data_IF_654524953150
#
_entry.id   IF_654524953150
#
_cell.length_a   1.000
_cell.length_b   1.000
_cell.length_c   1.000
_cell.angle_alpha   90.00
_cell.angle_beta   90.00
_cell.angle_gamma   90.00
#
_symmetry.space_group_name_H-M   'P 1'
#
loop_
_entity.id
_entity.type
_entity.pdbx_description
1 polymer ?
#
# COMPACT_ATOMS: atom_id res chain seq x y z
N UNK A 1 6.39 23.83 -5.40
CA UNK A 1 5.17 24.40 -5.72
C UNK A 1 5.13 22.83 -7.38
N UNK A 2 6.07 22.48 -7.02
CA UNK A 2 5.87 20.86 -8.44
C UNK A 2 4.73 19.74 -7.81
N UNK A 3 4.16 19.47 -7.04
CA UNK A 3 3.58 18.76 -5.99
C UNK A 3 2.40 18.38 -6.37
N UNK A 4 1.67 19.78 -7.08
CA UNK A 4 0.10 20.03 -7.21
C UNK A 4 -0.63 18.85 -8.56
N UNK A 5 0.42 19.05 -9.43
CA UNK A 5 -0.75 18.48 -11.05
C UNK A 5 -0.16 17.03 -10.91
N UNK A 6 0.79 16.09 -10.08
CA UNK A 6 0.65 14.53 -9.80
C UNK A 6 -0.25 14.12 -8.93
N UNK A 7 -0.67 15.51 -7.71
CA UNK A 7 -1.70 14.72 -6.48
C UNK A 7 -2.81 14.98 -7.58
N UNK A 8 -3.17 16.03 -8.01
CA UNK A 8 -4.25 16.26 -9.08
C UNK A 8 -4.86 15.04 -9.97
N UNK A 9 -3.28 14.57 -10.57
CA UNK A 9 -3.76 13.37 -11.92
C UNK A 9 -3.82 11.77 -10.96
N UNK A 10 -2.97 11.58 -10.08
CA UNK A 10 -3.67 10.10 -9.10
C UNK A 10 -4.73 9.90 -8.58
N UNK A 11 -5.38 11.66 -7.86
CA UNK A 11 -6.89 11.40 -7.39
C UNK A 11 -7.74 11.54 -8.80
N UNK A 12 -7.72 12.13 -9.80
CA UNK A 12 -8.87 12.16 -10.74
C UNK A 12 -8.46 10.61 -11.46
N UNK A 13 -7.10 9.93 -11.47
CA UNK A 13 -7.72 8.62 -11.96
C UNK A 13 -8.15 7.82 -10.94
N UNK A 14 -7.85 8.11 -10.11
CA UNK A 14 -8.65 6.86 -8.73
C UNK A 14 -10.09 6.80 -9.09
N UNK A 15 -10.88 8.25 -8.97
CA UNK A 15 -12.30 8.43 -9.40
C UNK A 15 -12.68 7.70 -10.86
N UNK A 16 -11.90 8.14 -11.71
CA UNK A 16 -12.29 7.55 -13.00
C UNK A 16 -11.84 5.90 -12.99
N UNK A 17 -10.81 5.42 -12.36
CA UNK A 17 -10.97 3.61 -11.90
C UNK A 17 -11.96 3.22 -11.42
N UNK A 18 -12.91 4.21 -10.24
CA UNK A 18 -14.08 3.97 -9.85
C UNK A 18 -15.32 3.69 -10.70
N UNK A 19 -15.12 4.60 -11.26
CA UNK A 19 -16.02 4.75 -12.45
C UNK A 19 -16.53 3.34 -13.50
N UNK A 20 -14.91 3.33 -14.12
CA UNK A 20 -15.14 2.03 -15.13
C UNK A 20 -15.76 0.66 -14.50
N UNK A 21 -14.89 1.12 -13.34
CA UNK A 21 -14.73 -0.70 -12.35
C UNK A 21 -16.32 -1.02 -12.06
N UNK A 22 -17.11 0.45 -11.66
CA UNK A 22 -18.74 0.16 -11.24
C UNK A 22 -19.09 0.01 -12.82
N UNK A 23 -18.41 0.56 -13.82
CA UNK A 23 -19.59 -0.26 -15.33
C UNK A 23 -19.44 -1.42 -15.81
N UNK A 24 -17.87 -1.98 -15.53
CA UNK A 24 -17.73 -3.17 -16.23
C UNK A 24 -18.00 -4.44 -15.05
N UNK A 25 -18.55 -3.95 -14.13
CA UNK A 25 -19.46 -4.40 -13.40
C UNK A 25 -20.95 -5.05 -13.76
N UNK A 26 -21.75 -3.67 -14.37
CA UNK A 26 -22.85 -3.42 -14.63
C UNK A 26 -22.68 -4.08 -15.96
N UNK A 27 -22.13 -3.97 -16.68
CA UNK A 27 -22.24 -5.08 -17.92
C UNK A 27 -21.44 -6.22 -17.61
N UNK A 28 -21.18 -7.12 -17.07
CA UNK A 28 -20.61 -8.04 -16.82
C UNK A 28 -21.86 -8.87 -16.25
N UNK A 29 -22.59 -8.08 -15.29
CA UNK A 29 -23.86 -8.58 -14.68
C UNK A 29 -25.24 -8.69 -16.08
N UNK A 30 -25.24 -7.49 -16.82
CA UNK A 30 -26.32 -7.93 -17.91
C UNK A 30 -25.50 -8.46 -18.99
N UNK A 31 -24.27 -9.03 -19.18
CA UNK A 31 -24.04 -10.20 -20.26
C UNK A 31 -24.86 -11.27 -19.21
N UNK A 32 -24.36 -11.90 -18.23
CA UNK A 32 -24.83 -13.13 -17.59
C UNK A 32 -26.22 -13.28 -17.70
N UNK A 33 -27.29 -11.82 -17.80
CA UNK A 33 -28.22 -12.14 -17.94
C UNK A 33 -28.64 -11.82 -19.64
N UNK A 34 -27.86 -12.62 -20.28
CA UNK A 34 -28.18 -12.38 -21.76
C UNK A 34 -28.75 -10.84 -22.28
N UNK A 35 -28.42 -9.39 -21.63
CA UNK A 35 -28.78 -8.47 -21.84
C UNK A 35 -27.53 -7.61 -21.92
N UNK A 36 -27.90 -6.38 -23.07
CA UNK A 36 -27.09 -5.65 -23.39
C UNK A 36 -28.03 -4.16 -23.02
N UNK A 37 -26.58 -3.28 -22.85
CA UNK A 37 -27.06 -1.55 -22.53
C UNK A 37 -26.12 -0.94 -23.92
N UNK A 38 -26.26 -0.49 -24.73
CA UNK A 38 -25.74 0.18 -25.46
C UNK A 38 -24.62 1.60 -24.42
N UNK A 39 -25.56 2.26 -23.53
CA UNK A 39 -24.91 3.21 -23.26
C UNK A 39 -23.80 2.76 -21.96
N UNK A 40 -24.36 1.71 -21.47
CA UNK A 40 -23.17 0.80 -20.68
C UNK A 40 -22.27 0.41 -21.19
N UNK A 41 -21.73 0.32 -22.46
CA UNK A 41 -20.99 -0.13 -23.11
C UNK A 41 -20.08 1.35 -23.54
N UNK A 42 -20.76 2.61 -24.32
CA UNK A 42 -20.77 3.29 -24.58
C UNK A 42 -19.46 4.02 -23.28
N UNK A 43 -20.06 4.08 -21.94
CA UNK A 43 -19.69 4.34 -20.97
C UNK A 43 -18.12 3.83 -20.85
N UNK A 44 -18.66 2.47 -20.88
CA UNK A 44 -17.10 1.50 -20.37
C UNK A 44 -16.06 1.99 -21.54
N UNK A 45 -16.07 2.50 -22.72
CA UNK A 45 -15.51 2.58 -23.47
C UNK A 45 -15.06 3.88 -23.48
N UNK A 46 -15.57 5.21 -22.97
CA UNK A 46 -15.12 6.70 -22.66
C UNK A 46 -14.45 6.28 -21.30
N UNK A 47 -14.80 5.56 -20.36
CA UNK A 47 -14.36 5.73 -18.95
C UNK A 47 -12.47 4.97 -18.89
N UNK A 48 -12.49 3.65 -20.04
CA UNK A 48 -11.23 3.21 -20.57
C UNK A 48 -10.26 4.43 -20.93
N UNK A 49 -10.78 4.69 -21.82
CA UNK A 49 -9.79 5.74 -23.24
C UNK A 49 -9.14 7.02 -21.75
N UNK A 50 -10.15 7.61 -21.15
CA UNK A 50 -9.96 8.32 -20.16
C UNK A 50 -8.93 7.67 -19.12
N UNK A 51 -8.89 6.35 -18.63
CA UNK A 51 -8.29 6.11 -17.60
C UNK A 51 -6.71 5.93 -18.20
N UNK A 52 -6.89 5.51 -19.54
CA UNK A 52 -5.51 4.99 -20.00
C UNK A 52 -4.65 6.20 -20.63
N UNK A 53 -5.45 7.60 -20.64
CA UNK A 53 -4.93 8.90 -21.07
C UNK A 53 -3.92 9.10 -20.07
N UNK A 54 -4.98 9.08 -18.81
CA UNK A 54 -4.07 9.68 -17.53
C UNK A 54 -3.46 8.98 -16.90
N UNK A 55 -3.57 6.92 -17.14
CA UNK A 55 -2.17 6.21 -17.03
C UNK A 55 -0.74 7.03 -17.68
N UNK A 56 -1.15 7.40 -18.74
CA UNK A 56 -0.11 7.64 -19.84
C UNK A 56 0.46 9.23 -19.08
N UNK A 57 -0.11 9.90 -18.82
CA UNK A 57 -0.07 11.16 -17.96
C UNK A 57 1.04 10.97 -16.44
N UNK A 58 0.50 9.81 -15.86
CA UNK A 58 0.64 9.99 -14.65
C UNK A 58 2.19 8.95 -14.67
N UNK A 59 2.47 7.90 -15.61
CA UNK A 59 3.74 7.38 -15.80
C UNK A 59 4.96 8.51 -16.31
N UNK A 60 4.38 9.24 -17.21
CA UNK A 60 5.53 10.49 -17.67
C UNK A 60 5.99 11.30 -16.65
N UNK A 61 5.21 11.58 -15.51
CA UNK A 61 5.49 12.37 -14.25
C UNK A 61 6.44 11.37 -13.25
N UNK A 62 6.09 10.03 -13.04
CA UNK A 62 6.62 9.47 -12.32
C UNK A 62 8.02 8.59 -12.70
N UNK A 63 8.19 8.48 -14.04
CA UNK A 63 9.55 8.92 -14.94
C UNK A 63 10.32 9.76 -14.48
N UNK A 64 10.31 11.19 -14.44
CA UNK A 64 10.83 12.23 -14.08
C UNK A 64 10.78 12.13 -12.52
N UNK A 65 10.74 11.11 -11.63
CA UNK A 65 10.36 11.80 -10.20
C UNK A 65 12.03 11.38 -9.73
N UNK A 66 12.80 12.04 -8.28
CA UNK A 66 13.53 11.98 -8.13
C UNK A 66 14.52 10.61 -7.74
N UNK A 67 13.28 9.76 -6.93
CA UNK A 67 13.70 8.36 -6.80
C UNK A 67 13.43 7.48 -7.98
N UNK A 68 12.86 7.40 -9.16
CA UNK A 68 12.62 6.85 -9.77
C UNK A 68 13.55 5.94 -10.58
N UNK A 69 15.13 5.81 -10.58
CA UNK A 69 15.93 5.02 -10.49
C UNK A 69 16.25 3.99 -9.62
N UNK A 70 15.67 4.09 -8.43
CA UNK A 70 15.88 3.12 -7.14
C UNK A 70 14.34 2.52 -7.30
N UNK A 71 12.79 2.62 -7.52
CA UNK A 71 11.98 2.37 -7.59
C UNK A 71 11.54 1.32 -8.76
N UNK A 72 11.63 1.99 -9.81
CA UNK A 72 11.98 1.38 -10.99
C UNK A 72 12.73 -0.36 -10.93
N UNK A 73 13.77 -0.28 -10.00
CA UNK A 73 14.57 -1.70 -10.27
C UNK A 73 13.73 -2.68 -9.32
N UNK A 74 12.60 -1.98 -8.60
CA UNK A 74 11.83 -3.04 -7.61
C UNK A 74 11.19 -3.70 -8.17
N UNK A 75 11.38 -4.80 -8.01
CA UNK A 75 11.07 -6.50 -8.65
C UNK A 75 9.22 -5.99 -8.46
N UNK A 76 7.92 -6.23 -8.92
CA UNK A 76 6.44 -5.94 -8.57
C UNK A 76 6.32 -4.72 -8.67
N UNK A 77 6.57 -3.37 -8.33
CA UNK A 77 6.46 -2.13 -9.26
C UNK A 77 6.12 -1.86 -10.12
N UNK A 78 4.98 -1.29 -10.46
CA UNK A 78 5.28 -0.92 -11.97
C UNK A 78 4.39 0.72 -11.71
N UNK A 79 4.98 1.46 -12.52
CA UNK A 79 5.19 2.97 -13.04
C UNK A 79 3.79 3.57 -12.37
N UNK A 80 2.36 3.28 -12.00
CA UNK A 80 1.25 3.63 -12.39
C UNK A 80 0.98 3.38 -10.66
N UNK A 81 1.00 2.43 -10.49
CA UNK A 81 0.89 2.13 -9.07
C UNK A 81 1.92 3.00 -7.81
N UNK A 82 3.14 2.66 -8.47
CA UNK A 82 4.06 3.91 -7.54
C UNK A 82 3.44 5.08 -7.74
N UNK A 83 3.48 5.59 -9.08
CA UNK A 83 3.00 7.07 -8.96
C UNK A 83 1.72 7.22 -8.30
N UNK A 84 0.54 6.26 -7.98
CA UNK A 84 -0.35 6.68 -7.33
C UNK A 84 -0.09 6.80 -5.64
N UNK A 85 1.33 6.39 -5.24
CA UNK A 85 1.59 6.10 -4.19
C UNK A 85 2.74 7.77 -3.69
N UNK A 86 3.66 7.93 -4.44
CA UNK A 86 4.50 8.86 -4.74
C UNK A 86 3.42 10.36 -4.89
N UNK A 87 2.71 10.61 -6.03
CA UNK A 87 2.31 11.56 -6.18
C UNK A 87 0.64 12.32 -4.82
N UNK A 88 0.72 11.33 -3.68
CA UNK A 88 -0.04 11.45 -2.53
C UNK A 88 0.89 12.19 -1.42
N UNK A 89 2.17 12.24 -1.47
CA UNK A 89 3.47 11.95 -0.55
C UNK A 89 4.03 13.50 -0.76
N UNK A 90 4.01 14.46 0.23
CA UNK A 90 5.12 15.55 0.64
C UNK A 90 6.43 14.88 0.99
N UNK A 91 7.44 14.98 0.48
CA UNK A 91 8.62 14.07 0.71
C UNK A 91 9.27 15.11 2.07
N UNK A 92 9.47 16.50 2.00
CA UNK A 92 9.50 17.67 2.36
C UNK A 92 8.76 18.05 3.97
N UNK A 93 7.35 17.30 3.94
CA UNK A 93 6.88 17.23 5.07
C UNK A 93 6.85 16.02 6.38
N UNK A 94 7.42 14.91 5.30
CA UNK A 94 7.92 13.95 6.09
C UNK A 94 9.42 14.01 6.57
N UNK A 95 9.83 14.92 7.42
CA UNK A 95 10.88 14.63 7.85
C UNK A 95 12.02 13.71 8.82
N UNK A 96 10.59 12.60 8.44
CA UNK A 96 10.65 11.79 10.11
C UNK A 96 10.46 10.36 8.76
N UNK A 97 11.12 9.04 8.65
CA UNK A 97 10.04 7.77 8.22
C UNK A 97 8.66 7.60 9.19
N UNK A 98 8.37 7.49 10.63
CA UNK A 98 7.66 7.84 10.99
C UNK A 98 6.49 8.65 10.72
N UNK A 99 6.99 10.20 10.54
CA UNK A 99 5.75 10.86 10.01
C UNK A 99 5.18 10.21 8.46
N UNK A 100 6.16 9.42 7.89
CA UNK A 100 5.21 9.31 6.07
C UNK A 100 4.18 7.96 6.87
N UNK A 101 5.00 7.04 7.59
CA UNK A 101 4.13 6.03 8.16
C UNK A 101 2.82 6.72 9.01
N UNK A 102 3.14 7.19 9.68
CA UNK A 102 1.66 7.98 10.18
C UNK A 102 0.80 8.51 8.98
N UNK A 103 1.12 9.41 7.93
CA UNK A 103 0.28 9.78 6.69
C UNK A 103 -0.10 8.46 6.26
N UNK A 104 0.92 7.38 6.09
CA UNK A 104 0.40 6.63 4.97
C UNK A 104 -0.60 5.81 5.89
N UNK A 105 -1.39 5.84 7.33
CA UNK A 105 -2.06 5.07 7.96
C UNK A 105 -1.17 3.70 8.37
N UNK A 106 -0.29 3.87 8.39
CA UNK A 106 1.06 2.90 9.30
C UNK A 106 1.58 2.98 10.32
N UNK A 107 1.60 4.28 10.69
CA UNK A 107 1.83 4.57 12.21
C UNK A 107 1.81 3.91 13.26
N UNK A 108 2.45 4.12 14.37
CA UNK A 108 2.60 3.31 15.67
C UNK A 108 2.49 4.37 17.14
N UNK A 109 1.50 3.77 17.34
CA UNK A 109 1.46 4.83 18.90
C UNK A 109 1.41 3.81 19.99
N UNK A 110 2.40 4.26 20.78
CA UNK A 110 2.41 3.26 22.55
C UNK A 110 2.90 1.71 21.80
N UNK A 111 3.42 1.47 20.76
CA UNK A 111 3.65 0.14 20.31
C UNK A 111 2.03 -0.68 19.35
N UNK A 112 1.68 0.19 19.69
CA UNK A 112 0.01 -0.06 18.91
C UNK A 112 0.15 0.50 17.75
N UNK A 113 -0.85 0.04 16.60
CA UNK A 113 -1.75 0.31 15.31
C UNK A 113 -2.43 1.99 15.98
N UNK A 114 -2.12 2.92 15.31
CA UNK A 114 -2.95 3.90 15.56
C UNK A 114 -4.36 4.08 15.06
N UNK A 115 -5.41 3.80 16.07
CA UNK A 115 -6.44 3.69 15.10
C UNK A 115 -7.52 5.11 14.90
N UNK A 116 -8.36 4.84 13.95
CA UNK A 116 -9.03 6.23 14.07
C UNK A 116 -10.10 6.60 15.28
N UNK A 117 -10.55 7.40 15.51
CA UNK A 117 -11.15 7.66 16.66
C UNK A 117 -12.93 8.20 15.77
N UNK A 118 -14.13 7.50 15.97
CA UNK A 118 -15.18 7.97 15.97
C UNK A 118 -15.25 9.57 16.21
N UNK A 119 -15.94 10.36 14.68
CA UNK A 119 -16.07 11.66 15.19
C UNK A 119 -14.94 12.84 15.16
N UNK A 120 -13.71 12.31 14.90
CA UNK A 120 -12.53 13.01 14.60
C UNK A 120 -12.00 12.94 13.06
N UNK A 121 -11.09 13.79 13.19
CA UNK A 121 -10.91 13.82 11.36
C UNK A 121 -9.26 13.23 11.45
N UNK A 122 -9.17 12.12 10.61
CA UNK A 122 -8.47 11.16 10.13
C UNK A 122 -6.95 11.70 10.81
N UNK A 123 -5.94 11.55 11.13
CA UNK A 123 -4.34 11.23 10.79
C UNK A 123 -3.66 10.94 10.07
N UNK A 124 -4.49 9.77 9.07
CA UNK A 124 -4.16 9.41 8.19
C UNK A 124 -4.41 10.20 6.45
N UNK A 125 -4.17 9.42 5.29
CA UNK A 125 -4.72 10.09 4.13
C UNK A 125 -5.01 8.35 3.95
N UNK A 126 -6.50 8.22 3.72
CA UNK A 126 -7.37 6.77 3.16
C UNK A 126 -6.89 6.20 1.44
N UNK A 127 -6.51 7.60 0.93
CA UNK A 127 -5.94 6.93 -0.91
C UNK A 127 -4.93 6.34 -0.77
N UNK A 128 -4.30 7.29 0.20
CA UNK A 128 -2.74 6.94 0.22
C UNK A 128 -2.76 5.44 0.62
N UNK A 129 -3.06 5.15 1.91
CA UNK A 129 -3.20 3.78 2.28
C UNK A 129 -3.72 2.71 1.98
N UNK A 130 -4.81 3.03 0.55
CA UNK A 130 -5.59 2.08 0.04
C UNK A 130 -4.70 1.47 -1.24
N UNK A 131 -3.74 2.85 -1.46
CA UNK A 131 -2.60 2.37 -2.37
C UNK A 131 -0.97 1.99 -2.11
N UNK A 132 -0.69 2.34 -1.11
CA UNK A 132 0.61 1.31 -0.31
C UNK A 132 -0.53 -0.01 -0.47
N UNK A 133 -1.46 -0.38 -0.11
CA UNK A 133 -1.96 -1.78 -0.32
C UNK A 133 -1.92 -2.67 -1.53
N UNK A 134 -2.47 -1.61 -2.31
CA UNK A 134 -2.64 -2.41 -4.00
C UNK A 134 -1.11 -2.39 -4.58
N UNK A 135 -0.15 -1.63 -4.00
CA UNK A 135 1.15 -1.86 -4.42
C UNK A 135 1.80 -2.86 -3.73
N UNK A 136 1.92 -3.48 -2.13
CA UNK A 136 2.02 -4.10 -2.15
C UNK A 136 1.35 -5.23 -2.01
N UNK A 137 0.07 -5.60 -2.94
CA UNK A 137 -0.31 -6.83 -3.51
C UNK A 137 0.14 -7.32 -4.70
N UNK A 138 0.90 -6.13 -5.66
CA UNK A 138 2.17 -6.17 -6.80
C UNK A 138 3.56 -6.54 -5.92
N UNK A 139 3.88 -6.29 -5.16
CA UNK A 139 4.98 -6.89 -4.60
C UNK A 139 4.82 -8.46 -3.82
N UNK A 140 3.96 -8.79 -3.44
CA UNK A 140 3.46 -9.79 -3.37
C UNK A 140 3.67 -11.25 -4.26
N UNK A 141 3.20 -10.72 -5.19
CA UNK A 141 2.56 -11.49 -6.66
C UNK A 141 4.05 -11.54 -7.49
N UNK A 142 5.00 -10.91 -7.32
CA UNK A 142 5.94 -10.51 -8.28
C UNK A 142 7.16 -11.30 -7.97
N UNK A 143 6.91 -12.45 -6.22
CA UNK A 143 7.90 -12.95 -5.42
C UNK A 143 9.24 -12.69 -6.08
N UNK A 144 9.64 -11.30 -5.24
CA UNK A 144 11.17 -10.89 -5.10
C UNK A 144 11.37 -10.43 -3.83
N UNK A 145 12.73 -9.62 -3.47
CA UNK A 145 12.88 -9.45 -2.06
C UNK A 145 11.86 -9.05 -1.21
N UNK A 146 11.01 -8.26 -1.45
CA UNK A 146 10.05 -7.70 -0.51
C UNK A 146 8.56 -8.89 -0.36
N UNK A 147 9.02 -10.05 -1.21
CA UNK A 147 8.10 -11.27 -0.57
C UNK A 147 8.44 -11.85 0.07
N UNK A 148 10.13 -12.17 0.10
CA UNK A 148 11.08 -13.05 0.72
C UNK A 148 10.70 -12.36 2.60
N UNK A 149 10.91 -11.09 2.27
CA UNK A 149 10.95 -10.39 3.82
C UNK A 149 9.18 -10.44 4.34
N UNK A 150 8.49 -10.07 3.49
CA UNK A 150 6.60 -10.75 4.00
C UNK A 150 6.71 -12.05 4.01
N UNK A 151 7.09 -13.00 3.75
CA UNK A 151 7.43 -14.60 4.05
C UNK A 151 7.85 -15.43 5.44
N UNK A 152 9.12 -14.19 5.83
CA UNK A 152 9.68 -13.99 7.20
C UNK A 152 8.70 -13.74 8.08
N UNK A 153 8.55 -12.46 7.85
CA UNK A 153 7.56 -12.21 8.75
C UNK A 153 6.34 -12.62 9.03
N UNK A 154 6.04 -12.91 8.10
CA UNK A 154 5.04 -14.15 8.42
C UNK A 154 4.82 -15.39 9.41
N UNK A 155 6.26 -15.75 9.23
CA UNK A 155 7.13 -17.39 9.64
C UNK A 155 7.03 -16.13 11.73
N UNK A 156 8.03 -15.36 11.61
CA UNK A 156 7.93 -14.86 12.78
C UNK A 156 7.00 -14.61 13.73
N UNK A 157 5.62 -14.07 13.13
CA UNK A 157 4.63 -13.67 13.48
C UNK A 157 3.77 -15.05 14.03
N UNK A 158 3.90 -15.77 12.90
CA UNK A 158 2.95 -17.25 13.11
C UNK A 158 3.90 -18.19 14.59
N UNK A 159 5.00 -17.86 14.50
CA UNK A 159 5.82 -18.77 15.78
C UNK A 159 5.74 -17.97 16.92
N UNK A 160 5.89 -16.36 17.09
CA UNK A 160 5.58 -15.51 18.08
C UNK A 160 3.94 -16.13 18.63
N UNK A 161 2.98 -15.99 17.68
CA UNK A 161 1.69 -16.30 18.19
C UNK A 161 1.20 -17.98 18.67
N UNK A 162 2.11 -18.38 18.61
CA UNK A 162 2.07 -20.44 18.65
C UNK A 162 2.87 -20.09 20.39
N UNK A 163 4.00 -19.38 20.34
CA UNK A 163 4.40 -19.21 21.59
C UNK A 163 4.00 -18.55 22.64
N UNK A 164 2.80 -17.74 22.81
CA UNK A 164 1.52 -16.54 23.19
C UNK A 164 0.87 -17.83 24.02
N UNK A 165 0.38 -18.91 22.89
CA UNK A 165 -0.63 -19.41 23.57
C UNK A 165 -1.79 -19.96 22.67
N UNK A 166 -1.68 -19.09 21.19
CA UNK A 166 -3.09 -18.58 19.96
C UNK A 166 -2.51 -20.13 19.18
N UNK A 167 -4.36 -20.41 18.78
CA UNK A 167 -4.47 -21.09 17.49
C UNK A 167 -4.62 -20.54 16.30
N UNK A 168 -3.70 -20.50 15.27
CA UNK A 168 -3.53 -20.20 14.44
C UNK A 168 -4.89 -20.90 13.05
N UNK A 169 -6.02 -20.15 12.82
CA UNK A 169 -6.79 -21.01 11.98
C UNK A 169 -7.39 -20.10 10.67
N UNK A 170 -7.82 -20.87 9.74
CA UNK A 170 -8.68 -20.08 8.50
C UNK A 170 -9.78 -19.29 9.13
N UNK A 171 -9.79 -17.99 8.49
CA UNK A 171 -10.98 -16.94 9.23
C UNK A 171 -12.01 -17.58 9.21
N UNK A 172 -12.83 -18.52 8.43
CA UNK A 172 -14.11 -19.43 7.99
C UNK A 172 -14.49 -20.62 9.52
N UNK A 173 -13.15 -20.51 10.14
CA UNK A 173 -13.04 -21.01 11.25
C UNK A 173 -13.27 -20.74 12.55
N UNK A 174 -12.98 -19.53 12.76
CA UNK A 174 -13.01 -18.87 13.86
C UNK A 174 -14.70 -18.61 14.31
N UNK A 175 -14.54 -18.50 15.60
CA UNK A 175 -15.83 -18.16 16.29
C UNK A 175 -16.83 -17.25 15.55
N UNK A 176 -17.88 -16.86 15.58
CA UNK A 176 -19.15 -16.39 15.15
C UNK A 176 -20.00 -15.70 16.50
N UNK A 177 -19.80 -14.71 16.15
CA UNK A 177 -20.61 -13.73 17.04
C UNK A 177 -21.15 -12.09 16.52
N UNK A 178 -22.60 -11.98 16.79
CA UNK A 178 -23.41 -11.88 15.99
C UNK A 178 -23.22 -11.42 13.92
N UNK A 179 -22.81 -12.68 13.25
CA UNK A 179 -22.50 -12.53 12.23
C UNK A 179 -21.43 -12.33 11.70
N UNK A 180 -20.57 -12.02 12.34
CA UNK A 180 -19.02 -12.16 12.32
C UNK A 180 -18.17 -13.07 13.07
N UNK A 181 -17.07 -13.55 12.20
CA UNK A 181 -15.49 -13.96 12.60
C UNK A 181 -15.13 -13.29 13.50
N UNK A 182 -14.67 -13.59 14.47
CA UNK A 182 -14.02 -12.76 15.28
C UNK A 182 -12.86 -14.07 16.23
N UNK A 183 -11.57 -13.10 16.60
CA UNK A 183 -10.72 -14.02 17.25
C UNK A 183 -11.12 -13.83 19.08
N UNK A 184 -10.95 -15.12 19.04
CA UNK A 184 -11.56 -15.17 20.69
C UNK A 184 -11.27 -17.13 20.74
N UNK A 185 -11.32 -17.17 22.21
CA UNK A 185 -10.69 -18.59 22.72
C UNK A 185 -9.45 -18.93 22.25
N UNK A 186 -8.60 -18.24 22.05
CA UNK A 186 -6.98 -18.34 21.69
C UNK A 186 -6.89 -18.59 19.89
N UNK A 187 -8.25 -18.42 19.22
CA UNK A 187 -7.66 -18.68 18.40
C UNK A 187 -7.55 -17.38 17.45
N UNK A 188 -7.28 -17.65 16.35
CA UNK A 188 -6.17 -16.12 15.63
C UNK A 188 -6.50 -16.67 14.19
N UNK A 189 -7.22 -15.07 13.62
CA UNK A 189 -7.55 -15.37 12.06
C UNK A 189 -5.87 -15.67 11.00
N UNK A 190 -5.85 -16.69 10.22
CA UNK A 190 -4.83 -16.63 9.50
C UNK A 190 -4.45 -14.93 7.95
N UNK A 191 -5.93 -14.62 8.20
CA UNK A 191 -5.64 -13.46 7.17
C UNK A 191 -5.58 -12.05 8.26
N UNK A 192 -5.46 -12.70 9.33
CA UNK A 192 -4.78 -11.62 10.50
C UNK A 192 -3.24 -11.43 10.24
N UNK A 193 -2.33 -12.86 10.43
CA UNK A 193 -1.30 -12.74 10.46
C UNK A 193 -0.75 -12.51 9.03
N UNK A 194 -1.66 -12.42 7.70
CA UNK A 194 -1.16 -12.42 6.51
C UNK A 194 -1.08 -10.60 6.71
N UNK A 195 -2.04 -10.01 6.81
CA UNK A 195 -2.36 -8.40 7.10
C UNK A 195 -1.02 -7.66 7.90
N UNK A 196 -0.93 -8.47 8.97
CA UNK A 196 0.34 -8.01 10.01
C UNK A 196 1.66 -8.12 9.42
N UNK A 197 2.27 -9.39 8.75
CA UNK A 197 2.73 -9.47 7.90
C UNK A 197 3.08 -8.62 6.66
N UNK A 198 2.54 -8.43 5.71
CA UNK A 198 2.09 -7.37 4.83
C UNK A 198 2.40 -6.09 5.42
N UNK A 199 1.64 -5.86 6.30
CA UNK A 199 2.07 -4.14 6.93
C UNK A 199 3.23 -3.91 7.00
N UNK A 200 4.45 -4.89 7.99
CA UNK A 200 5.81 -4.63 7.92
C UNK A 200 6.88 -4.86 7.11
N UNK A 201 5.95 -5.49 5.51
CA UNK A 201 6.73 -5.14 4.17
C UNK A 201 6.26 -3.73 3.56
N UNK A 202 5.08 -3.76 3.85
CA UNK A 202 4.48 -2.10 3.42
C UNK A 202 5.57 -1.01 4.09
N UNK A 203 5.74 -1.31 5.43
CA UNK A 203 6.47 -0.31 6.00
C UNK A 203 7.73 -0.16 5.80
N UNK A 204 8.65 -1.24 5.25
CA UNK A 204 9.61 -1.35 5.08
C UNK A 204 10.21 -1.13 3.31
N UNK A 205 9.01 -0.75 3.13
CA UNK A 205 9.06 -0.49 1.67
C UNK A 205 8.88 1.20 1.32
N UNK A 206 8.06 1.54 2.30
CA UNK A 206 7.88 3.33 2.70
C UNK A 206 8.90 3.30 3.70
N UNK A 207 10.28 2.82 4.15
CA UNK A 207 10.99 3.38 4.70
C UNK A 207 12.34 3.42 4.08
N UNK A 208 12.31 2.34 3.03
CA UNK A 208 13.38 2.61 2.10
C UNK A 208 13.17 3.72 0.36
N UNK A 209 11.66 3.84 0.43
CA UNK A 209 11.34 5.12 -0.52
C UNK A 209 11.62 6.54 0.06
N UNK A 210 11.28 6.22 1.45
CA UNK A 210 11.65 7.51 1.79
C UNK A 210 13.09 7.80 2.12
N UNK A 211 14.13 7.01 2.24
CA UNK A 211 15.30 7.62 2.30
C UNK A 211 16.13 7.15 0.69
N UNK A 212 15.27 6.92 -0.11
CA UNK A 212 15.98 7.01 -1.59
C UNK A 212 15.73 8.50 -2.44
N UNK A 213 14.19 8.47 -1.49
CA UNK A 213 13.39 10.05 -2.64
C UNK A 213 14.24 11.07 -1.69
N UNK A 214 14.43 11.20 -0.21
CA UNK A 214 15.56 12.27 0.20
C UNK A 214 16.99 12.45 0.57
N UNK A 215 17.54 10.98 -0.03
CA UNK A 215 18.57 11.07 -0.81
C UNK A 215 19.08 11.91 -1.93
N UNK A 216 17.86 11.49 -3.11
CA UNK A 216 17.92 12.10 -4.68
C UNK A 216 17.44 13.28 -4.54
N UNK A 217 16.88 14.19 -3.63
CA UNK A 217 16.41 15.65 -2.57
C UNK A 217 17.86 15.92 -2.70
N UNK A 218 18.74 15.52 -1.58
CA UNK A 218 19.72 16.41 -0.88
C UNK A 218 18.85 16.58 0.42
N UNK A 219 18.03 16.28 0.53
CA UNK A 219 17.52 16.64 2.18
C UNK A 219 17.91 15.96 3.27
N UNK A 220 18.12 16.48 4.45
CA UNK A 220 18.24 15.81 5.29
C UNK A 220 17.43 14.43 6.13
N UNK A 221 18.32 13.50 6.11
CA UNK A 221 18.31 12.35 7.42
C UNK A 221 18.34 12.39 8.69
N UNK A 222 17.19 12.33 8.77
CA UNK A 222 17.21 12.75 10.09
C UNK A 222 17.88 11.28 11.36
N UNK A 223 18.69 11.79 12.16
CA UNK A 223 19.28 10.71 13.20
C UNK A 223 18.81 9.63 13.34
N UNK A 224 17.49 10.26 13.82
CA UNK A 224 16.48 8.42 14.59
C UNK A 224 16.25 7.60 14.02
N UNK A 225 17.06 8.07 12.60
CA UNK A 225 16.50 7.13 11.11
C UNK A 225 17.94 6.07 11.39
N UNK A 226 18.93 6.95 11.24
CA UNK A 226 20.35 6.57 11.34
C UNK A 226 20.57 5.47 12.94
N UNK A 227 20.50 6.15 14.05
CA UNK A 227 20.23 5.39 15.32
C UNK A 227 19.59 4.39 15.01
N UNK A 228 18.17 4.12 14.55
CA UNK A 228 17.63 2.91 14.81
C UNK A 228 17.89 1.96 13.43
N UNK A 229 19.11 1.96 12.51
CA UNK A 229 19.45 1.31 12.05
C UNK A 229 20.18 0.46 12.68
N UNK A 230 21.46 1.61 13.25
CA UNK A 230 22.55 1.03 13.95
C UNK A 230 22.18 0.15 15.10
N UNK A 231 21.04 0.38 15.40
CA UNK A 231 20.35 -0.47 17.21
C UNK A 231 19.41 -1.48 16.66
N UNK A 232 18.62 -1.70 15.43
CA UNK A 232 18.13 -2.68 15.06
C UNK A 232 18.63 -3.82 14.27
N UNK A 233 18.87 -5.17 14.87
CA UNK A 233 19.35 -6.58 14.06
C UNK A 233 18.97 -6.40 13.21
N UNK A 234 17.98 -5.87 12.53
CA UNK A 234 16.75 -6.06 11.93
C UNK A 234 17.27 -5.33 10.29
N UNK A 235 18.03 -4.61 10.26
CA UNK A 235 18.05 -3.15 8.92
C UNK A 235 18.75 -4.12 7.72
N UNK A 236 17.74 -3.42 7.01
CA UNK A 236 18.15 -3.94 5.41
C UNK A 236 18.28 -2.92 4.33
N UNK A 237 19.03 -2.76 3.35
CA UNK A 237 19.50 -1.84 2.67
C UNK A 237 18.85 -1.98 1.57
N UNK A 238 17.99 -0.50 1.34
CA UNK A 238 17.01 -0.39 0.18
C UNK A 238 17.61 -1.36 -1.53
N UNK A 239 18.98 -1.25 -1.00
CA UNK A 239 19.82 -1.75 -2.50
C UNK A 239 20.04 -3.53 -2.35
N UNK A 240 19.62 -3.66 -0.96
CA UNK A 240 19.03 -5.61 -1.46
C UNK A 240 17.84 -5.75 -2.07
N UNK A 241 16.94 -4.83 -2.41
CA UNK A 241 15.87 -4.83 -2.75
C UNK A 241 15.62 -4.94 -4.00
N UNK A 242 16.71 -4.07 -4.91
CA UNK A 242 16.26 -3.75 -6.73
C UNK A 242 17.05 -5.47 -7.16
N UNK A 243 16.65 -5.74 -8.32
CA UNK A 243 16.90 -6.64 -9.44
C UNK A 243 15.86 -7.12 -10.19
#
# INVERSE_FOLDING_TARGET
MKNNQAMMLANTLYFIQKARVATQVRQSHLAKNKNKCELTEEIMEKSKDLEDWLNGKLKEQVKAHPAYFWFSKVKGIGDVNIGKVVSLIDIREASMVSKLWRYAGFGVVNGRTERPTKGQKLHYNKTLKSMCWRLAKGLIRAKGAYYDYYIEQKKRIRERLISEGHKIVPSNKLPVEKGKHIEKDGKFGLGHVDMMAMRKMIKLFLSHLWLKWREAEGLEISKPYVHAIKGHSDYRSPDEFIG
#
